data_IF_829020633179
#
_entry.id   IF_829020633179
#
_cell.length_a   1.000
_cell.length_b   1.000
_cell.length_c   1.000
_cell.angle_alpha   90.00
_cell.angle_beta   90.00
_cell.angle_gamma   90.00
#
_symmetry.space_group_name_H-M   'P 1'
#
loop_
_entity.id
_entity.type
_entity.pdbx_description
1 polymer ?
#
# COMPACT_ATOMS: atom_id res chain seq x y z
N UNK A 1 22.95 -57.64 27.23
CA UNK A 1 23.34 -56.23 26.54
C UNK A 1 23.65 -56.90 25.02
N UNK A 2 23.07 -56.20 24.30
CA UNK A 2 23.16 -56.66 22.96
C UNK A 2 23.43 -56.11 21.72
N UNK A 3 24.43 -56.61 21.25
CA UNK A 3 25.53 -56.04 20.08
C UNK A 3 24.22 -55.83 18.97
N UNK A 4 22.90 -55.22 19.03
CA UNK A 4 22.56 -55.11 17.86
C UNK A 4 22.21 -53.26 17.37
N UNK A 5 22.36 -52.60 18.53
CA UNK A 5 22.07 -51.34 18.38
C UNK A 5 22.97 -50.27 17.97
N UNK A 6 24.10 -50.97 17.46
CA UNK A 6 25.52 -50.18 16.86
C UNK A 6 25.38 -49.85 15.11
N UNK A 7 25.03 -50.15 14.37
CA UNK A 7 24.76 -50.05 12.85
C UNK A 7 23.44 -48.79 12.53
N UNK A 8 23.29 -48.44 13.19
CA UNK A 8 21.70 -47.37 13.03
C UNK A 8 22.04 -46.19 12.97
N UNK A 9 23.93 -45.75 13.06
CA UNK A 9 24.01 -44.18 13.35
C UNK A 9 24.96 -43.99 12.47
N UNK A 10 25.47 -44.81 11.22
CA UNK A 10 26.11 -44.50 10.75
C UNK A 10 25.80 -44.60 9.20
N UNK A 11 24.23 -44.35 8.88
CA UNK A 11 23.96 -44.39 7.34
C UNK A 11 23.44 -42.72 7.01
N UNK A 12 23.64 -41.93 8.29
CA UNK A 12 23.05 -40.51 8.25
C UNK A 12 23.56 -39.70 7.92
N UNK A 13 24.78 -39.66 8.16
CA UNK A 13 26.27 -38.55 8.57
C UNK A 13 26.84 -38.17 6.81
N UNK A 14 26.33 -38.43 5.98
CA UNK A 14 26.72 -38.12 4.24
C UNK A 14 25.70 -37.28 3.68
N UNK A 15 24.38 -36.62 3.76
CA UNK A 15 23.74 -35.67 3.10
C UNK A 15 23.95 -34.31 3.29
N UNK A 16 24.89 -34.14 3.75
CA UNK A 16 25.25 -32.43 4.45
C UNK A 16 26.17 -31.56 3.55
N UNK A 17 26.03 -32.05 2.36
CA UNK A 17 27.17 -31.11 1.65
C UNK A 17 26.41 -31.73 -0.13
N UNK A 18 25.76 -30.83 -0.48
CA UNK A 18 25.63 -30.67 -2.19
C UNK A 18 24.14 -29.26 -2.13
N UNK A 19 24.38 -28.15 -2.26
CA UNK A 19 23.32 -27.56 -1.88
C UNK A 19 23.36 -26.30 -1.43
N UNK A 20 24.44 -25.48 -2.05
CA UNK A 20 24.62 -23.52 -2.07
C UNK A 20 23.95 -23.20 -3.45
N UNK A 21 22.20 -23.46 -3.24
CA UNK A 21 21.57 -22.84 -4.22
C UNK A 21 21.86 -21.18 -3.54
N UNK A 22 22.54 -20.84 -5.18
CA UNK A 22 22.53 -19.05 -5.02
C UNK A 22 21.48 -18.55 -5.09
N UNK A 23 21.03 -18.05 -4.07
CA UNK A 23 19.52 -17.04 -4.30
C UNK A 23 19.60 -16.27 -5.14
N UNK A 24 18.69 -16.16 -6.23
CA UNK A 24 18.47 -15.43 -7.53
C UNK A 24 19.03 -13.97 -7.13
N UNK A 25 19.84 -13.60 -7.14
CA UNK A 25 19.86 -11.82 -7.18
C UNK A 25 18.58 -10.96 -7.29
N UNK A 26 17.69 -11.02 -6.51
CA UNK A 26 16.82 -9.61 -7.09
C UNK A 26 17.25 -8.69 -7.87
N UNK A 27 16.97 -8.35 -9.75
CA UNK A 27 17.45 -7.44 -10.42
C UNK A 27 17.17 -5.89 -9.20
N UNK A 28 18.20 -5.54 -8.92
CA UNK A 28 18.51 -4.45 -8.64
C UNK A 28 17.35 -3.55 -9.70
N UNK A 29 16.48 -3.18 -8.97
CA UNK A 29 15.58 -2.04 -10.28
C UNK A 29 16.45 -0.80 -10.02
N UNK A 30 17.64 -0.53 -10.91
CA UNK A 30 18.17 0.54 -11.44
C UNK A 30 17.46 1.39 -11.81
N UNK A 31 16.40 2.20 -10.78
CA UNK A 31 15.59 3.57 -11.64
C UNK A 31 16.74 4.31 -12.24
N UNK A 32 17.46 4.02 -13.41
CA UNK A 32 17.81 4.76 -14.36
C UNK A 32 17.02 6.11 -14.59
N UNK A 33 17.22 7.20 -13.90
CA UNK A 33 16.83 8.70 -14.10
C UNK A 33 17.09 8.73 -15.64
N UNK A 34 15.80 9.22 -16.27
CA UNK A 34 16.07 9.42 -17.89
C UNK A 34 16.01 10.56 -18.02
N UNK A 35 17.02 11.27 -17.25
CA UNK A 35 17.39 12.54 -17.94
C UNK A 35 18.49 12.86 -18.99
N UNK A 36 17.50 12.61 -20.41
CA UNK A 36 18.16 12.53 -21.27
C UNK A 36 17.53 12.43 -23.02
N UNK A 37 17.01 13.48 -23.13
CA UNK A 37 16.30 12.71 -24.87
C UNK A 37 16.26 13.88 -25.34
N UNK A 38 17.85 14.27 -25.26
CA UNK A 38 18.50 15.15 -26.66
C UNK A 38 18.41 14.30 -28.16
N UNK A 39 16.91 14.23 -28.42
CA UNK A 39 17.63 13.73 -29.94
C UNK A 39 17.47 15.59 -30.58
N UNK A 40 18.68 15.26 -31.19
CA UNK A 40 19.37 16.16 -32.32
C UNK A 40 18.95 15.26 -33.46
N UNK A 41 17.86 16.08 -34.38
CA UNK A 41 17.46 15.70 -35.75
C UNK A 41 18.23 16.66 -36.73
N UNK A 42 19.04 15.88 -37.53
CA UNK A 42 19.99 16.28 -38.55
C UNK A 42 19.15 15.70 -39.93
N UNK A 43 19.02 16.95 -40.83
CA UNK A 43 18.24 16.50 -41.87
C UNK A 43 19.48 17.11 -42.84
N UNK A 44 20.42 16.30 -42.87
CA UNK A 44 21.31 16.23 -44.28
C UNK A 44 20.59 16.13 -45.66
N UNK A 45 20.68 17.53 -46.15
CA UNK A 45 20.35 17.71 -47.82
C UNK A 45 20.94 18.98 -48.58
N UNK A 46 22.12 18.18 -49.08
CA UNK A 46 22.83 19.36 -50.25
C UNK A 46 21.89 20.37 -50.55
N UNK A 47 22.29 21.70 -50.54
CA UNK A 47 22.21 22.34 -51.92
C UNK A 47 23.29 23.07 -52.13
N UNK A 48 23.58 23.36 -53.49
CA UNK A 48 24.71 24.41 -53.79
C UNK A 48 25.02 25.97 -53.60
N UNK A 49 26.09 26.13 -53.79
CA UNK A 49 26.02 27.75 -54.19
C UNK A 49 25.59 28.37 -55.09
N UNK A 50 24.70 29.51 -54.91
CA UNK A 50 24.76 30.85 -56.06
C UNK A 50 25.22 31.74 -54.76
N UNK A 51 26.20 32.23 -55.15
CA UNK A 51 26.48 33.97 -54.85
C UNK A 51 25.79 34.62 -55.92
N UNK A 52 24.93 35.65 -55.07
CA UNK A 52 24.52 37.23 -55.79
C UNK A 52 23.84 37.78 -55.13
N UNK A 53 24.53 38.92 -54.68
CA UNK A 53 24.44 40.31 -53.84
C UNK A 53 22.73 40.22 -53.35
N UNK A 54 23.28 40.87 -51.94
CA UNK A 54 22.42 41.13 -51.03
C UNK A 54 22.65 42.64 -50.91
N UNK A 55 22.06 44.01 -51.23
CA UNK A 55 22.40 45.65 -50.80
C UNK A 55 21.54 45.28 -49.74
N UNK A 56 22.50 46.14 -48.96
CA UNK A 56 22.73 46.21 -47.01
C UNK A 56 21.47 47.82 -47.32
N UNK A 57 20.03 47.33 -46.65
CA UNK A 57 19.48 47.91 -46.52
C UNK A 57 18.71 47.43 -44.83
N UNK A 58 19.34 48.25 -44.27
CA UNK A 58 19.46 48.33 -42.46
C UNK A 58 18.04 48.51 -42.27
N UNK A 59 16.81 47.35 -42.04
CA UNK A 59 15.58 47.77 -41.66
C UNK A 59 15.27 48.32 -40.39
N UNK A 60 15.15 49.77 -40.75
CA UNK A 60 14.62 50.63 -39.74
C UNK A 60 13.69 49.68 -38.61
N UNK A 61 13.94 49.79 -37.73
CA UNK A 61 13.41 48.61 -36.37
C UNK A 61 11.74 49.23 -36.47
N UNK A 62 11.24 49.23 -37.33
CA UNK A 62 9.56 49.90 -37.15
C UNK A 62 9.11 49.65 -35.70
N UNK A 63 9.33 51.40 -35.00
CA UNK A 63 9.04 51.58 -33.61
C UNK A 63 7.93 51.11 -33.45
N UNK A 64 7.58 49.75 -32.00
CA UNK A 64 5.83 49.68 -31.58
C UNK A 64 5.38 50.71 -31.12
N UNK A 65 4.18 51.13 -32.53
CA UNK A 65 3.58 52.47 -32.08
C UNK A 65 2.85 52.33 -30.62
N UNK A 66 2.55 50.85 -30.31
CA UNK A 66 1.97 50.42 -29.22
C UNK A 66 2.51 51.28 -27.77
N UNK A 67 4.26 50.99 -27.79
CA UNK A 67 5.29 50.99 -26.79
C UNK A 67 5.24 52.58 -26.54
N UNK A 68 5.06 53.74 -27.48
CA UNK A 68 5.23 55.33 -27.43
C UNK A 68 4.05 55.79 -26.38
N UNK A 69 2.87 55.11 -26.09
CA UNK A 69 1.94 55.26 -25.29
C UNK A 69 2.67 55.52 -23.50
N UNK A 70 2.75 56.86 -22.95
CA UNK A 70 3.24 56.96 -21.96
C UNK A 70 2.21 56.30 -20.80
N UNK A 71 0.68 56.04 -21.31
CA UNK A 71 0.13 56.09 -19.96
C UNK A 71 -0.08 54.24 -20.47
N UNK A 72 0.16 53.15 -19.60
CA UNK A 72 0.38 51.89 -19.42
C UNK A 72 -0.39 51.43 -19.56
N UNK A 73 -2.00 51.92 -19.22
CA UNK A 73 -3.25 51.35 -19.77
C UNK A 73 -3.59 51.54 -21.44
N UNK A 74 -3.46 52.68 -21.79
CA UNK A 74 -3.34 52.54 -22.93
C UNK A 74 -2.65 52.03 -24.25
N UNK A 75 -1.37 51.46 -23.76
CA UNK A 75 -0.51 51.02 -24.04
C UNK A 75 -1.15 49.49 -24.17
N UNK A 76 -1.80 48.82 -23.19
CA UNK A 76 -2.23 47.21 -22.89
C UNK A 76 -3.44 47.25 -24.00
N UNK A 77 -4.56 48.55 -23.92
CA UNK A 77 -5.07 48.11 -25.13
C UNK A 77 -5.31 48.25 -26.45
N UNK A 78 -4.12 48.97 -26.81
CA UNK A 78 -3.14 49.28 -28.20
C UNK A 78 -2.94 47.29 -28.50
N UNK A 79 -2.06 47.06 -27.27
CA UNK A 79 -1.41 45.76 -27.56
C UNK A 79 -2.40 44.63 -27.28
N UNK A 80 -3.91 44.91 -27.03
CA UNK A 80 -4.81 43.69 -27.31
C UNK A 80 -4.95 43.81 -28.00
N UNK A 81 -5.49 45.11 -28.88
CA UNK A 81 -6.18 45.06 -30.24
C UNK A 81 -5.20 44.81 -31.53
N UNK A 82 -4.45 44.99 -31.50
CA UNK A 82 -3.64 44.26 -32.24
C UNK A 82 -3.28 42.85 -32.48
N UNK A 83 -2.87 41.93 -30.99
CA UNK A 83 -2.72 41.12 -30.81
C UNK A 83 -4.35 39.85 -31.78
N UNK A 84 -5.91 41.19 -31.45
CA UNK A 84 -6.92 40.34 -31.56
C UNK A 84 -7.04 40.48 -33.42
N UNK A 85 -6.43 42.10 -33.79
CA UNK A 85 -6.35 41.77 -34.99
C UNK A 85 -5.36 41.22 -36.38
N UNK A 86 -4.25 40.97 -35.80
CA UNK A 86 -3.37 40.45 -36.59
C UNK A 86 -3.17 38.67 -35.85
N UNK A 87 -4.33 38.36 -35.39
CA UNK A 87 -3.92 36.85 -34.09
C UNK A 87 -2.70 36.43 -34.50
N UNK A 88 -2.15 37.30 -33.51
CA UNK A 88 -0.47 36.67 -33.03
C UNK A 88 -0.75 37.18 -31.74
N UNK A 89 -0.29 36.39 -30.69
CA UNK A 89 -0.05 35.65 -29.59
C UNK A 89 1.12 36.99 -29.09
N UNK A 90 2.03 36.82 -29.50
CA UNK A 90 3.67 37.43 -28.92
C UNK A 90 3.14 39.45 -28.45
N UNK A 91 1.79 39.65 -29.02
CA UNK A 91 1.79 41.04 -28.90
C UNK A 91 1.05 40.60 -27.10
N UNK A 92 0.09 39.68 -26.98
CA UNK A 92 -0.16 39.52 -25.16
C UNK A 92 0.73 39.51 -24.47
N UNK A 93 1.85 39.39 -24.35
CA UNK A 93 2.98 39.49 -23.84
C UNK A 93 3.91 40.55 -23.37
N UNK A 94 3.48 41.32 -24.26
CA UNK A 94 3.81 43.16 -24.02
C UNK A 94 3.08 43.84 -23.59
N UNK A 95 1.61 43.45 -22.72
CA UNK A 95 0.66 43.85 -21.90
C UNK A 95 0.95 43.76 -20.43
N UNK A 96 1.11 44.77 -19.48
CA UNK A 96 1.21 44.80 -18.18
C UNK A 96 0.58 44.50 -17.83
N UNK A 97 -0.60 44.90 -17.48
CA UNK A 97 -2.01 44.42 -16.60
C UNK A 97 -2.06 42.75 -16.83
N UNK A 98 -2.25 42.23 -15.30
CA UNK A 98 -2.47 40.47 -15.41
C UNK A 98 -3.66 40.34 -15.87
N UNK A 99 -4.56 41.07 -16.16
CA UNK A 99 -6.45 41.26 -16.25
C UNK A 99 -6.63 41.00 -17.74
N UNK A 100 -6.15 42.30 -18.14
CA UNK A 100 -5.55 42.25 -19.77
C UNK A 100 -4.85 41.33 -20.46
N UNK A 101 -3.76 40.93 -19.77
CA UNK A 101 -2.84 39.90 -20.40
C UNK A 101 -3.80 38.68 -20.81
N UNK A 102 -4.45 38.18 -19.70
CA UNK A 102 -5.21 37.09 -19.30
C UNK A 102 -6.41 37.40 -20.06
N UNK A 103 -6.77 37.99 -20.69
CA UNK A 103 -8.26 38.32 -21.35
C UNK A 103 -7.80 38.26 -23.02
N UNK A 104 -6.36 39.30 -23.48
CA UNK A 104 -5.79 38.49 -24.67
C UNK A 104 -5.28 37.15 -24.79
N UNK A 105 -4.80 36.87 -23.72
CA UNK A 105 -4.41 34.67 -23.90
C UNK A 105 -5.99 34.04 -24.13
N UNK A 106 -7.13 34.61 -23.15
CA UNK A 106 -8.66 33.78 -24.10
C UNK A 106 -8.57 33.49 -25.32
N UNK A 107 -8.48 34.49 -26.26
CA UNK A 107 -9.12 35.01 -27.46
C UNK A 107 -8.60 33.63 -28.08
N UNK A 108 -7.45 32.82 -27.61
CA UNK A 108 -6.32 32.12 -28.50
C UNK A 108 -6.50 30.63 -27.99
N UNK A 109 -6.86 30.83 -26.81
CA UNK A 109 -7.40 29.34 -26.42
C UNK A 109 -7.61 28.08 -27.28
N UNK A 110 -8.49 28.16 -28.11
CA UNK A 110 -9.00 27.48 -28.99
C UNK A 110 -8.51 26.74 -30.18
N UNK A 111 -7.31 27.45 -30.32
CA UNK A 111 -5.99 27.59 -31.20
C UNK A 111 -4.69 26.88 -30.66
N UNK A 112 -4.01 26.77 -29.42
CA UNK A 112 -3.37 26.30 -28.87
C UNK A 112 -3.21 25.77 -27.49
N UNK A 113 -3.42 24.99 -26.90
CA UNK A 113 -3.54 24.54 -25.56
C UNK A 113 -1.88 24.90 -25.33
N UNK A 114 -0.94 24.99 -25.84
CA UNK A 114 0.41 25.66 -25.02
C UNK A 114 0.10 27.11 -24.32
N UNK A 115 -0.63 27.81 -24.72
CA UNK A 115 -1.43 28.70 -24.25
C UNK A 115 -1.88 28.64 -22.56
N UNK A 116 -2.26 27.70 -22.15
CA UNK A 116 -2.96 27.49 -20.85
C UNK A 116 -1.74 27.63 -20.26
N UNK A 117 -0.72 26.93 -19.77
CA UNK A 117 0.78 27.49 -19.02
C UNK A 117 0.70 28.86 -18.71
N UNK A 118 0.25 29.86 -19.84
CA UNK A 118 0.98 31.55 -19.97
C UNK A 118 -0.30 32.37 -18.58
N UNK A 119 -1.65 31.56 -18.26
CA UNK A 119 -2.31 32.50 -17.62
C UNK A 119 -1.84 32.87 -16.31
N UNK A 120 -1.90 34.02 -16.04
CA UNK A 120 -1.47 34.24 -14.54
C UNK A 120 -2.15 33.90 -13.12
N UNK A 121 -4.12 34.27 -13.87
CA UNK A 121 -4.99 33.31 -12.82
C UNK A 121 -4.94 32.04 -12.93
N UNK A 122 -4.67 31.29 -11.90
CA UNK A 122 -4.64 29.92 -11.81
C UNK A 122 -6.35 29.61 -11.99
N UNK A 123 -7.14 30.25 -12.22
CA UNK A 123 -8.56 29.75 -12.12
C UNK A 123 -8.45 30.05 -13.79
N UNK A 124 -8.62 30.76 -14.11
CA UNK A 124 -8.30 30.28 -16.01
C UNK A 124 -7.36 29.53 -16.44
N UNK A 125 -6.43 29.44 -16.32
CA UNK A 125 -5.48 28.40 -16.41
C UNK A 125 -6.13 26.71 -16.16
N UNK A 126 -6.44 26.64 -14.96
CA UNK A 126 -7.46 25.26 -14.72
C UNK A 126 -8.55 24.98 -16.02
N UNK A 127 -9.73 25.92 -16.00
CA UNK A 127 -10.51 26.08 -16.82
C UNK A 127 -10.29 25.65 -18.38
N UNK A 128 -8.49 26.27 -18.66
CA UNK A 128 -8.03 26.01 -20.06
C UNK A 128 -7.85 24.70 -20.75
N UNK A 129 -6.77 24.51 -19.16
CA UNK A 129 -6.16 22.55 -19.53
C UNK A 129 -7.50 21.74 -19.40
N UNK A 130 -8.69 21.89 -18.35
CA UNK A 130 -9.47 21.10 -18.32
C UNK A 130 -10.56 21.04 -19.67
N UNK A 131 -10.80 22.65 -20.55
CA UNK A 131 -11.13 22.54 -21.73
C UNK A 131 -10.51 21.37 -22.78
N UNK A 132 -9.30 21.92 -22.72
CA UNK A 132 -8.49 20.74 -23.77
C UNK A 132 -8.32 19.70 -23.56
N UNK A 133 -8.24 19.09 -21.85
CA UNK A 133 -8.39 17.97 -21.30
C UNK A 133 -9.51 17.28 -22.68
N UNK A 134 -10.87 17.54 -21.94
CA UNK A 134 -11.70 17.11 -22.69
C UNK A 134 -11.78 17.39 -24.33
N UNK A 135 -11.68 18.65 -24.97
CA UNK A 135 -11.47 18.77 -26.09
C UNK A 135 -10.69 17.75 -26.88
N UNK A 136 -9.30 17.37 -26.52
CA UNK A 136 -8.39 16.08 -27.13
C UNK A 136 -8.42 14.84 -26.43
N UNK A 137 -9.29 14.81 -25.26
CA UNK A 137 -9.63 13.92 -24.36
C UNK A 137 -8.17 12.74 -24.64
N UNK A 138 -7.32 14.11 -23.87
CA UNK A 138 -5.84 14.11 -23.28
C UNK A 138 -6.17 14.09 -22.09
N UNK A 139 -5.24 12.92 -21.09
CA UNK A 139 -5.30 12.94 -19.78
C UNK A 139 -3.67 13.32 -19.18
N UNK A 140 -2.96 13.89 -20.18
CA UNK A 140 -1.80 14.92 -19.24
C UNK A 140 -2.40 16.08 -19.32
N UNK A 141 -3.44 16.19 -19.60
CA UNK A 141 -3.85 17.97 -19.53
C UNK A 141 -4.52 18.00 -18.40
N UNK A 142 -5.09 16.61 -18.08
CA UNK A 142 -5.73 16.73 -16.42
C UNK A 142 -4.94 16.90 -15.39
N UNK A 143 -3.36 16.13 -15.91
CA UNK A 143 -2.44 16.33 -14.55
C UNK A 143 -1.62 17.69 -14.39
N UNK A 144 -2.04 18.56 -15.68
CA UNK A 144 -1.36 20.05 -14.85
C UNK A 144 -2.43 20.61 -14.39
N UNK A 145 -3.58 19.96 -14.56
CA UNK A 145 -4.48 20.87 -13.23
C UNK A 145 -4.03 20.81 -11.43
N UNK A 146 -4.46 22.09 -11.37
CA UNK A 146 -3.32 22.64 -9.71
C UNK A 146 -4.38 22.07 -8.70
N UNK A 147 -5.78 21.52 -8.82
CA UNK A 147 -6.58 21.13 -8.00
C UNK A 147 -6.98 19.58 -8.22
N UNK A 148 -6.73 19.22 -6.80
CA UNK A 148 -6.73 17.89 -6.78
C UNK A 148 -8.14 17.03 -7.15
N UNK A 149 -9.24 17.74 -6.69
CA UNK A 149 -10.39 17.46 -7.06
C UNK A 149 -10.39 17.58 -8.61
N UNK A 150 -10.23 18.25 -9.07
CA UNK A 150 -10.15 18.66 -10.70
C UNK A 150 -9.09 17.75 -11.55
N UNK A 151 -8.41 17.31 -11.32
CA UNK A 151 -7.31 16.67 -11.41
C UNK A 151 -7.91 15.08 -11.34
N UNK A 152 -8.40 14.85 -10.58
CA UNK A 152 -9.02 13.49 -10.06
C UNK A 152 -10.59 13.37 -11.12
N UNK A 153 -11.37 14.45 -11.15
CA UNK A 153 -12.41 14.50 -12.00
C UNK A 153 -12.32 14.17 -13.22
N UNK A 154 -11.38 15.09 -14.04
CA UNK A 154 -11.05 15.01 -15.24
C UNK A 154 -10.13 13.90 -15.62
N UNK A 155 -9.26 13.21 -15.20
CA UNK A 155 -8.74 11.80 -14.94
C UNK A 155 -9.71 11.10 -15.17
N UNK A 156 -10.59 11.06 -14.59
CA UNK A 156 -12.08 9.73 -14.49
C UNK A 156 -13.09 9.93 -15.33
N UNK A 157 -13.24 11.02 -15.83
CA UNK A 157 -13.77 11.17 -16.88
C UNK A 157 -13.35 11.03 -18.72
N UNK A 158 -11.94 11.10 -18.09
CA UNK A 158 -11.27 11.04 -19.93
C UNK A 158 -10.54 9.38 -19.85
N UNK A 159 -10.42 8.82 -18.70
CA UNK A 159 -9.08 8.01 -18.70
C UNK A 159 -10.10 6.34 -19.22
N UNK A 160 -9.82 5.32 -19.83
CA UNK A 160 -10.55 4.67 -20.23
C UNK A 160 -11.46 3.74 -18.73
N UNK A 161 -12.20 3.14 -19.24
CA UNK A 161 -13.24 2.86 -17.68
C UNK A 161 -11.63 1.65 -17.34
N UNK A 162 -11.66 1.37 -16.00
CA UNK A 162 -11.17 0.79 -15.31
C UNK A 162 -9.78 1.30 -15.09
N UNK A 163 -9.31 2.37 -15.29
CA UNK A 163 -8.15 2.57 -15.12
C UNK A 163 -7.45 3.01 -13.84
N UNK A 164 -8.32 3.11 -12.93
CA UNK A 164 -7.73 3.78 -11.35
C UNK A 164 -8.18 2.07 -10.10
N UNK A 165 -8.31 1.56 -11.26
CA UNK A 165 -8.30 0.21 -10.33
C UNK A 165 -6.95 -0.36 -9.43
N UNK A 166 -6.93 -0.26 -8.52
CA UNK A 166 -5.39 -0.46 -7.25
C UNK A 166 -4.66 -1.52 -8.11
N UNK A 167 -4.83 -2.29 -8.72
CA UNK A 167 -4.33 -3.59 -9.44
C UNK A 167 -4.69 -4.23 -10.61
N UNK A 168 -3.86 -5.27 -10.77
CA UNK A 168 -4.16 -5.76 -12.64
C UNK A 168 -5.56 -6.62 -12.36
N UNK A 169 -5.58 -7.55 -10.91
CA UNK A 169 -6.88 -7.83 -10.77
C UNK A 169 -7.90 -7.28 -11.05
N UNK A 170 -7.73 -6.23 -10.38
CA UNK A 170 -9.35 -5.34 -10.35
C UNK A 170 -9.48 -4.88 -11.24
N UNK A 171 -8.24 -4.35 -11.53
CA UNK A 171 -8.92 -3.80 -13.62
C UNK A 171 -9.28 -5.44 -14.30
N UNK A 172 -8.57 -5.79 -14.19
CA UNK A 172 -9.56 -7.62 -15.40
C UNK A 172 -10.82 -7.54 -14.80
N UNK A 173 -10.90 -7.44 -13.34
CA UNK A 173 -12.30 -7.59 -12.92
C UNK A 173 -13.49 -6.75 -13.39
N UNK A 174 -12.79 -5.12 -13.42
CA UNK A 174 -13.95 -4.25 -14.04
C UNK A 174 -14.13 -4.37 -15.39
N UNK A 175 -13.24 -4.70 -16.21
CA UNK A 175 -13.29 -4.94 -17.87
C UNK A 175 -14.23 -6.06 -17.61
N UNK A 176 -13.98 -6.99 -17.24
CA UNK A 176 -14.91 -8.29 -17.20
C UNK A 176 -16.31 -7.76 -17.03
N UNK A 177 -16.88 -7.51 -15.89
CA UNK A 177 -18.10 -6.64 -15.23
C UNK A 177 -18.73 -5.65 -16.58
N UNK A 178 -17.54 -4.68 -17.29
CA UNK A 178 -18.13 -3.79 -18.26
C UNK A 178 -18.61 -4.36 -19.67
N UNK A 179 -18.15 -5.45 -20.03
CA UNK A 179 -18.21 -6.15 -21.20
C UNK A 179 -18.68 -7.42 -21.00
N UNK A 180 -18.93 -7.97 -19.82
CA UNK A 180 -19.94 -8.73 -19.81
C UNK A 180 -19.55 -9.74 -20.05
N UNK A 181 -18.05 -9.86 -19.79
CA UNK A 181 -17.77 -11.61 -20.37
C UNK A 181 -16.10 -11.78 -19.68
N UNK A 182 -15.83 -13.12 -19.63
CA UNK A 182 -14.86 -13.35 -18.51
C UNK A 182 -13.28 -13.69 -19.24
N UNK A 183 -13.35 -13.02 -20.55
CA UNK A 183 -12.09 -13.07 -20.98
C UNK A 183 -11.18 -12.21 -20.72
N UNK A 184 -11.71 -11.25 -19.75
CA UNK A 184 -11.12 -9.92 -19.49
C UNK A 184 -10.35 -10.56 -18.18
N UNK A 185 -10.98 -11.53 -17.40
CA UNK A 185 -9.81 -11.90 -16.11
C UNK A 185 -9.00 -12.91 -16.67
N UNK A 186 -8.63 -13.52 -18.03
CA UNK A 186 -7.14 -14.00 -18.23
C UNK A 186 -7.67 -15.43 -17.73
N UNK A 187 -6.24 -15.78 -16.71
CA UNK A 187 -6.19 -16.84 -16.03
C UNK A 187 -6.48 -17.00 -14.58
N UNK A 188 -6.95 -15.44 -13.96
CA UNK A 188 -6.81 -14.59 -12.54
C UNK A 188 -8.14 -15.74 -12.12
N UNK A 189 -8.12 -16.48 -11.35
CA UNK A 189 -8.99 -17.48 -10.60
C UNK A 189 -9.88 -16.51 -9.79
N UNK A 190 -9.25 -15.46 -8.88
CA UNK A 190 -10.01 -14.67 -8.11
C UNK A 190 -11.12 -13.57 -8.77
N UNK A 191 -10.42 -12.96 -10.16
CA UNK A 191 -11.02 -12.28 -11.35
C UNK A 191 -12.36 -13.47 -11.06
N UNK A 192 -12.51 -14.73 -12.06
CA UNK A 192 -13.60 -15.24 -12.41
C UNK A 192 -14.78 -15.69 -11.03
N UNK A 193 -14.14 -15.82 -9.77
CA UNK A 193 -14.99 -16.15 -9.15
C UNK A 193 -15.75 -14.58 -8.77
N UNK A 194 -15.34 -13.81 -8.62
CA UNK A 194 -15.92 -12.30 -8.08
C UNK A 194 -16.84 -11.87 -9.10
N UNK A 195 -16.49 -12.53 -10.83
CA UNK A 195 -17.38 -11.71 -11.93
C UNK A 195 -18.53 -12.75 -12.00
N UNK A 196 -18.47 -14.27 -11.38
CA UNK A 196 -19.17 -15.17 -11.38
C UNK A 196 -20.59 -14.79 -10.00
N UNK A 197 -19.79 -14.40 -8.73
CA UNK A 197 -20.70 -13.93 -8.12
C UNK A 197 -21.49 -12.54 -7.93
N UNK A 198 -20.95 -12.17 -8.96
CA UNK A 198 -21.29 -10.44 -8.83
C UNK A 198 -22.57 -10.46 -10.39
N UNK A 199 -22.51 -11.47 -11.36
CA UNK A 199 -23.22 -11.32 -12.35
C UNK A 199 -24.39 -12.94 -11.65
N UNK A 200 -24.53 -13.23 -10.36
CA UNK A 200 -24.85 -14.62 -10.19
C UNK A 200 -25.04 -15.54 -10.94
N UNK A 201 -24.04 -15.88 -11.53
CA UNK A 201 -24.49 -16.94 -12.67
C UNK A 201 -23.03 -18.51 -12.62
N UNK A 202 -23.70 -19.66 -12.24
CA UNK A 202 -22.62 -20.57 -11.48
C UNK A 202 -21.87 -21.18 -12.85
N UNK A 203 -22.68 -21.09 -14.06
CA UNK A 203 -22.29 -21.47 -15.23
C UNK A 203 -20.55 -21.14 -15.69
N UNK A 204 -20.34 -19.77 -14.97
CA UNK A 204 -18.70 -19.01 -15.22
C UNK A 204 -17.98 -19.37 -14.86
N UNK A 205 -18.31 -20.56 -13.21
CA UNK A 205 -17.44 -21.39 -12.43
C UNK A 205 -17.12 -22.88 -13.30
N UNK A 206 -18.12 -23.55 -13.84
CA UNK A 206 -17.75 -24.59 -15.37
C UNK A 206 -16.81 -24.44 -16.27
N UNK A 207 -16.38 -22.86 -17.07
CA UNK A 207 -15.58 -22.72 -17.68
C UNK A 207 -14.11 -22.44 -17.64
N UNK A 208 -14.00 -22.98 -16.46
CA UNK A 208 -12.61 -22.59 -16.09
C UNK A 208 -11.55 -24.03 -15.46
N UNK A 209 -10.82 -24.36 -15.52
CA UNK A 209 -10.39 -25.83 -14.15
C UNK A 209 -9.41 -25.11 -13.47
N UNK A 210 -9.85 -25.02 -12.04
CA UNK A 210 -9.34 -24.76 -11.26
C UNK A 210 -7.92 -24.81 -10.59
N UNK A 211 -7.30 -24.40 -10.31
CA UNK A 211 -6.34 -24.80 -9.47
C UNK A 211 -6.02 -25.47 -8.05
N UNK A 212 -6.98 -25.24 -7.65
CA UNK A 212 -7.71 -26.41 -6.36
C UNK A 212 -8.81 -26.45 -6.24
N UNK A 213 -9.65 -28.22 -6.22
CA UNK A 213 -10.67 -27.92 -6.74
C UNK A 213 -11.80 -27.10 -5.75
N UNK A 214 -11.14 -27.43 -4.74
CA UNK A 214 -12.59 -26.20 -3.61
C UNK A 214 -12.64 -24.65 -3.86
N UNK A 215 -11.92 -24.42 -4.81
CA UNK A 215 -12.13 -22.92 -5.83
C UNK A 215 -13.46 -22.95 -6.42
N UNK A 216 -13.04 -24.22 -7.53
CA UNK A 216 -14.83 -24.64 -8.61
C UNK A 216 -15.96 -24.34 -7.35
N UNK A 217 -16.01 -25.34 -5.63
CA UNK A 217 -17.78 -25.16 -5.67
C UNK A 217 -16.87 -24.05 -4.88
N UNK A 218 -16.48 -23.11 -4.27
CA UNK A 218 -16.63 -21.57 -3.39
C UNK A 218 -16.92 -21.02 -4.68
N UNK A 219 -16.49 -20.81 -5.99
CA UNK A 219 -16.97 -20.06 -7.37
C UNK A 219 -18.96 -20.23 -7.28
N UNK A 220 -19.22 -21.53 -7.17
CA UNK A 220 -20.35 -21.69 -7.05
C UNK A 220 -21.12 -21.68 -6.20
N UNK A 221 -20.65 -21.76 -4.87
CA UNK A 221 -21.62 -21.07 -3.24
C UNK A 221 -21.97 -19.64 -3.41
N UNK A 222 -20.55 -18.68 -4.09
CA UNK A 222 -20.68 -17.07 -4.02
C UNK A 222 -21.77 -16.80 -5.65
N UNK A 223 -21.70 -17.88 -6.34
CA UNK A 223 -22.38 -17.03 -7.63
C UNK A 223 -23.76 -17.64 -7.10
N UNK A 224 -24.44 -18.38 -5.84
CA UNK A 224 -25.93 -18.55 -6.11
C UNK A 224 -25.65 -18.14 -4.69
N UNK A 225 -25.33 -17.95 -4.13
CA UNK A 225 -25.01 -17.24 -2.73
C UNK A 225 -25.37 -18.11 -1.14
N UNK A 226 -25.18 -19.73 -1.93
CA UNK A 226 -25.75 -20.75 -1.01
C UNK A 226 -24.44 -21.03 -0.52
N UNK A 227 -24.06 -21.44 0.62
CA UNK A 227 -22.74 -22.27 1.47
C UNK A 227 -22.96 -23.62 1.25
N UNK A 228 -23.95 -24.13 1.10
CA UNK A 228 -24.55 -25.94 0.90
C UNK A 228 -23.87 -26.57 -0.49
N UNK A 229 -23.66 -25.20 -1.52
CA UNK A 229 -22.67 -25.72 -2.88
C UNK A 229 -21.67 -26.21 -2.08
N UNK A 230 -20.95 -25.55 -1.65
CA UNK A 230 -19.61 -26.60 -1.13
C UNK A 230 -19.45 -28.08 -0.65
N UNK A 231 -20.75 -28.27 0.04
CA UNK A 231 -21.35 -29.80 0.18
C UNK A 231 -21.49 -30.90 -1.21
N UNK A 232 -21.41 -30.21 -2.35
CA UNK A 232 -21.85 -31.25 -3.48
C UNK A 232 -20.63 -32.04 -3.55
N UNK A 233 -19.54 -31.86 -3.51
CA UNK A 233 -18.01 -32.70 -3.03
C UNK A 233 -18.19 -33.90 -2.21
N UNK A 234 -17.94 -34.82 -2.82
CA UNK A 234 -17.66 -35.99 -2.11
C UNK A 234 -16.33 -36.11 -0.74
N UNK A 235 -15.87 -35.26 -1.06
CA UNK A 235 -14.29 -34.71 -0.16
C UNK A 235 -14.08 -33.82 0.64
N UNK A 236 -14.32 -34.25 1.77
CA UNK A 236 -14.17 -33.44 3.19
C UNK A 236 -13.51 -32.51 3.44
N UNK A 237 -12.38 -32.31 2.71
CA UNK A 237 -11.35 -31.15 2.73
C UNK A 237 -11.51 -30.23 1.57
N UNK A 238 -12.19 -30.52 0.49
CA UNK A 238 -12.04 -29.73 -0.74
C UNK A 238 -13.43 -28.82 -0.28
N UNK A 239 -14.86 -29.95 0.52
CA UNK A 239 -15.90 -29.08 1.08
C UNK A 239 -15.51 -27.77 2.44
N UNK A 240 -14.76 -28.60 3.45
CA UNK A 240 -14.23 -27.73 4.21
C UNK A 240 -13.76 -26.53 4.40
N UNK A 241 -12.69 -26.39 3.22
CA UNK A 241 -11.68 -25.34 2.41
C UNK A 241 -12.91 -24.60 1.67
N UNK A 242 -14.11 -24.81 0.99
CA UNK A 242 -14.88 -23.88 0.74
C UNK A 242 -15.67 -22.96 1.21
N UNK A 243 -15.90 -24.17 2.29
CA UNK A 243 -16.72 -22.90 3.31
C UNK A 243 -16.25 -21.73 4.01
N UNK A 244 -15.10 -22.28 4.32
CA UNK A 244 -13.71 -21.49 5.18
C UNK A 244 -14.19 -20.38 4.08
N UNK A 245 -13.42 -19.99 3.36
CA UNK A 245 -14.04 -18.84 2.08
C UNK A 245 -14.86 -18.52 1.94
N UNK A 246 -15.94 -19.06 2.11
CA UNK A 246 -17.10 -18.64 1.90
C UNK A 246 -17.80 -18.15 3.24
N UNK A 247 -17.27 -18.21 4.61
CA UNK A 247 -17.29 -18.02 5.60
C UNK A 247 -16.59 -16.10 5.83
N UNK A 248 -15.54 -16.67 5.28
CA UNK A 248 -14.72 -15.11 5.34
C UNK A 248 -14.83 -14.07 4.13
N UNK A 249 -15.41 -14.51 2.96
CA UNK A 249 -16.13 -13.51 1.94
C UNK A 249 -17.33 -13.08 2.76
N UNK A 250 -18.36 -13.62 3.31
CA UNK A 250 -19.57 -13.27 3.95
C UNK A 250 -19.88 -12.55 5.04
N UNK A 251 -18.09 -12.80 5.63
CA UNK A 251 -18.08 -12.20 7.09
C UNK A 251 -18.93 -12.72 8.31
N UNK A 252 -19.53 -14.03 7.92
CA UNK A 252 -20.61 -14.79 8.40
C UNK A 252 -19.46 -16.09 9.37
N UNK A 253 -19.55 -16.11 10.39
CA UNK A 253 -18.71 -16.63 11.53
C UNK A 253 -19.55 -18.03 11.52
N UNK A 254 -20.75 -17.96 11.80
CA UNK A 254 -21.92 -19.09 11.65
C UNK A 254 -21.76 -20.12 10.65
N UNK A 255 -21.23 -20.02 9.30
CA UNK A 255 -20.86 -21.17 8.43
C UNK A 255 -19.50 -21.78 8.94
N UNK A 256 -18.79 -21.31 9.75
CA UNK A 256 -17.57 -22.14 10.37
C UNK A 256 -18.09 -23.47 11.28
N UNK A 257 -19.11 -23.59 11.76
CA UNK A 257 -19.87 -24.52 12.55
C UNK A 257 -20.37 -25.87 11.29
N UNK A 258 -20.36 -25.54 9.77
CA UNK A 258 -20.53 -26.52 8.89
C UNK A 258 -19.49 -27.43 8.62
N UNK A 259 -18.30 -26.60 8.75
CA UNK A 259 -17.06 -27.33 8.57
C UNK A 259 -16.60 -28.35 9.50
N UNK A 260 -16.16 -29.34 9.05
CA UNK A 260 -16.08 -30.90 10.11
C UNK A 260 -15.01 -30.33 10.88
N UNK A 261 -15.72 -30.49 12.16
CA UNK A 261 -15.19 -29.78 14.03
C UNK A 261 -13.81 -30.69 14.02
N UNK A 262 -12.79 -29.78 14.02
CA UNK A 262 -11.43 -30.10 14.29
C UNK A 262 -10.19 -30.40 13.23
N UNK A 263 -11.08 -29.97 12.11
CA UNK A 263 -10.12 -29.95 10.54
C UNK A 263 -9.51 -28.51 10.77
N UNK A 264 -8.52 -28.59 9.67
CA UNK A 264 -7.21 -27.74 9.60
C UNK A 264 -7.89 -25.71 9.14
N UNK A 265 -9.69 -26.02 8.55
CA UNK A 265 -9.88 -25.53 7.60
C UNK A 265 -11.25 -24.74 9.21
N UNK A 266 -11.66 -26.02 10.26
CA UNK A 266 -12.74 -25.04 10.93
C UNK A 266 -11.74 -24.57 12.07
N UNK A 267 -10.68 -24.87 12.37
CA UNK A 267 -9.85 -23.74 13.04
C UNK A 267 -9.28 -22.66 12.54
N UNK A 268 -9.11 -22.51 11.36
CA UNK A 268 -8.77 -21.29 11.00
C UNK A 268 -9.83 -20.50 10.74
N UNK A 269 -10.83 -21.02 9.97
CA UNK A 269 -12.46 -19.76 10.25
C UNK A 269 -12.54 -19.55 11.29
N UNK A 270 -12.74 -19.95 12.75
CA UNK A 270 -13.06 -19.88 13.75
C UNK A 270 -11.41 -18.84 14.60
N UNK A 271 -10.88 -18.85 14.39
CA UNK A 271 -9.03 -18.12 14.58
C UNK A 271 -9.65 -16.81 14.18
N UNK A 272 -9.98 -16.98 12.64
CA UNK A 272 -10.12 -15.56 11.73
C UNK A 272 -11.18 -15.04 12.57
N UNK A 273 -12.08 -15.32 13.06
CA UNK A 273 -13.04 -14.56 12.88
C UNK A 273 -13.18 -14.41 14.84
N UNK A 274 -12.27 -14.91 15.80
CA UNK A 274 -12.15 -14.66 17.15
C UNK A 274 -11.24 -13.42 16.67
N UNK A 275 -10.43 -12.78 15.80
CA UNK A 275 -9.26 -11.80 15.81
C UNK A 275 -9.97 -10.73 15.36
N UNK A 276 -11.27 -10.59 13.91
CA UNK A 276 -11.60 -10.25 13.11
C UNK A 276 -13.01 -9.61 14.02
N UNK A 277 -13.66 -10.09 14.76
CA UNK A 277 -14.70 -9.34 15.40
C UNK A 277 -14.79 -9.28 17.04
N UNK A 278 -13.08 -9.82 16.99
CA UNK A 278 -12.76 -9.10 18.84
C UNK A 278 -13.35 -9.78 19.44
N UNK A 279 -13.81 -11.38 19.04
CA UNK A 279 -14.26 -12.17 20.42
C UNK A 279 -13.52 -13.62 20.63
N UNK A 280 -12.99 -13.46 21.73
CA UNK A 280 -12.15 -14.94 22.17
C UNK A 280 -13.02 -16.12 22.33
N UNK A 281 -14.32 -15.96 22.48
CA UNK A 281 -15.54 -17.16 22.33
C UNK A 281 -15.21 -18.13 21.70
N UNK A 282 -14.96 -17.51 20.33
CA UNK A 282 -14.99 -18.37 18.91
C UNK A 282 -13.63 -19.52 19.11
N UNK A 283 -13.00 -19.13 20.05
CA UNK A 283 -11.46 -20.22 19.75
C UNK A 283 -12.21 -20.92 20.48
N UNK A 284 -12.84 -21.43 21.87
CA UNK A 284 -13.38 -22.85 22.05
C UNK A 284 -14.24 -23.90 21.01
N UNK A 285 -14.56 -23.55 19.96
CA UNK A 285 -14.42 -24.47 19.04
C UNK A 285 -13.52 -24.43 18.10
N UNK A 286 -12.56 -24.53 18.60
CA UNK A 286 -11.24 -25.09 17.57
C UNK A 286 -11.20 -26.40 18.17
N UNK A 287 -10.57 -27.52 17.49
CA UNK A 287 -9.93 -28.74 17.95
C UNK A 287 -8.87 -29.57 17.19
N UNK A 288 -7.84 -29.86 18.02
CA UNK A 288 -7.60 -30.31 19.28
C UNK A 288 -7.34 -29.27 20.05
N UNK A 289 -7.19 -29.63 21.68
CA UNK A 289 -7.02 -28.53 22.21
C UNK A 289 -5.67 -27.74 22.10
N UNK A 290 -4.81 -28.19 21.48
CA UNK A 290 -3.91 -27.62 21.20
C UNK A 290 -3.91 -26.36 19.72
N UNK A 291 -5.08 -26.70 19.16
CA UNK A 291 -5.75 -25.73 18.14
C UNK A 291 -5.90 -24.57 18.92
N UNK A 292 -7.00 -24.82 19.88
CA UNK A 292 -7.63 -23.69 21.13
C UNK A 292 -6.52 -22.89 21.66
N UNK A 293 -6.15 -23.72 22.39
CA UNK A 293 -4.62 -23.11 22.78
C UNK A 293 -3.68 -22.01 21.75
N UNK A 294 -3.36 -22.75 20.21
CA UNK A 294 -3.17 -21.48 19.53
C UNK A 294 -3.73 -20.13 18.94
N UNK A 295 -5.52 -20.88 18.76
CA UNK A 295 -6.24 -19.67 18.49
C UNK A 295 -6.19 -18.71 19.67
N UNK A 296 -6.71 -19.23 21.10
CA UNK A 296 -6.45 -17.94 21.86
C UNK A 296 -4.92 -17.08 22.09
N UNK A 297 -3.83 -17.74 21.91
CA UNK A 297 -2.18 -17.40 21.76
C UNK A 297 -2.90 -15.87 20.24
N UNK A 298 -3.05 -16.45 19.71
CA UNK A 298 -3.02 -15.57 18.57
C UNK A 298 -3.77 -14.52 18.51
N UNK A 299 -4.84 -14.47 19.15
CA UNK A 299 -6.04 -13.88 19.06
C UNK A 299 -5.39 -12.71 20.48
N UNK A 300 -4.79 -13.00 21.74
CA UNK A 300 -3.88 -12.40 22.30
C UNK A 300 -3.17 -11.27 21.82
N UNK A 301 -1.97 -11.92 20.87
CA UNK A 301 -1.05 -11.11 20.35
C UNK A 301 -2.02 -9.85 19.00
N UNK A 302 -2.97 -10.49 18.43
CA UNK A 302 -3.34 -9.55 17.32
C UNK A 302 -4.60 -8.16 17.58
N UNK A 303 -4.86 -8.60 18.90
CA UNK A 303 -5.98 -7.96 19.68
C UNK A 303 -5.27 -7.15 20.61
N UNK A 304 -4.27 -7.80 21.06
CA UNK A 304 -3.59 -6.85 22.58
C UNK A 304 -4.32 -7.32 23.59
N UNK A 305 -5.50 -8.32 23.96
CA UNK A 305 -6.02 -8.78 24.60
C UNK A 305 -5.28 -9.97 25.53
N UNK A 306 -4.59 -9.87 26.11
CA UNK A 306 -3.77 -10.25 26.86
C UNK A 306 -4.60 -11.68 28.19
N UNK A 307 -5.76 -11.09 28.33
CA UNK A 307 -6.81 -12.05 28.97
C UNK A 307 -7.12 -13.17 28.41
N UNK A 308 -7.62 -13.52 27.75
CA UNK A 308 -7.32 -14.38 26.76
C UNK A 308 -6.39 -15.79 26.71
N UNK A 309 -4.93 -15.52 27.05
CA UNK A 309 -4.20 -16.22 27.84
C UNK A 309 -4.46 -17.39 28.65
N UNK A 310 -5.17 -16.46 29.60
CA UNK A 310 -6.04 -17.52 30.91
C UNK A 310 -6.52 -18.66 30.47
N UNK A 311 -7.35 -18.56 29.28
CA UNK A 311 -8.24 -19.68 28.90
C UNK A 311 -7.17 -20.60 28.13
N UNK A 312 -6.19 -20.87 27.82
CA UNK A 312 -5.23 -21.59 27.22
C UNK A 312 -4.69 -22.69 28.29
N UNK A 313 -5.30 -23.72 28.08
CA UNK A 313 -5.53 -25.19 29.09
C UNK A 313 -3.78 -25.75 28.72
N UNK A 314 -2.77 -25.47 28.35
CA UNK A 314 -1.55 -25.90 28.67
C UNK A 314 -0.42 -24.47 28.94
N UNK A 315 -0.21 -25.37 30.14
CA UNK A 315 0.41 -24.18 31.04
C UNK A 315 2.23 -23.75 30.53
N UNK A 316 2.66 -24.07 29.62
CA UNK A 316 3.66 -23.72 28.50
C UNK A 316 3.31 -22.85 27.65
N UNK A 317 2.25 -23.29 26.85
CA UNK A 317 1.52 -22.21 25.50
C UNK A 317 0.95 -20.90 26.64
N UNK A 318 0.56 -20.94 27.53
CA UNK A 318 -0.22 -20.09 28.25
C UNK A 318 1.35 -18.82 28.90
N UNK A 319 1.86 -19.29 28.88
CA UNK A 319 3.52 -18.63 29.50
C UNK A 319 3.74 -18.07 28.09
N UNK A 320 4.11 -18.90 27.12
CA UNK A 320 4.38 -18.24 25.93
C UNK A 320 3.62 -17.28 25.31
N UNK A 321 2.32 -17.34 25.44
CA UNK A 321 1.56 -16.21 25.21
C UNK A 321 1.55 -14.72 25.96
N UNK A 322 1.57 -15.30 27.27
CA UNK A 322 2.33 -13.37 27.48
C UNK A 322 3.33 -13.22 26.95
N UNK A 323 4.27 -14.09 27.23
CA UNK A 323 5.87 -13.12 26.45
C UNK A 323 5.39 -12.28 24.86
N UNK A 324 4.83 -13.65 23.87
CA UNK A 324 4.50 -12.83 22.58
C UNK A 324 3.71 -11.48 22.64
N UNK A 325 2.63 -11.64 23.55
CA UNK A 325 1.75 -10.75 23.53
C UNK A 325 2.28 -9.34 24.28
N UNK A 326 3.09 -9.69 25.32
CA UNK A 326 3.85 -8.60 25.92
C UNK A 326 4.82 -7.63 24.87
N UNK A 327 5.72 -8.94 23.97
CA UNK A 327 6.95 -8.64 23.12
C UNK A 327 6.18 -8.13 21.46
N UNK A 328 5.25 -8.21 21.23
CA UNK A 328 4.55 -8.08 20.19
C UNK A 328 4.25 -6.62 20.26
N UNK A 329 3.24 -6.40 21.47
CA UNK A 329 2.63 -4.72 21.66
C UNK A 329 3.44 -4.22 22.10
N UNK A 330 4.51 -4.28 23.08
CA UNK A 330 5.86 -3.20 23.98
C UNK A 330 4.80 -3.08 24.70
N UNK A 331 4.05 -4.10 25.59
CA UNK A 331 3.48 -3.67 26.88
C UNK A 331 4.12 -4.71 27.83
N UNK A 332 4.53 -3.99 28.61
CA UNK A 332 5.51 -4.38 30.31
C UNK A 332 3.89 -4.87 31.45
N UNK A 333 2.67 -4.42 31.32
CA UNK A 333 2.19 -4.82 32.40
C UNK A 333 2.13 -6.28 31.95
N UNK A 334 1.72 -6.73 30.63
CA UNK A 334 1.25 -8.02 30.63
C UNK A 334 1.99 -9.08 30.97
N UNK A 335 3.54 -8.70 31.31
CA UNK A 335 4.37 -9.56 32.23
C UNK A 335 3.91 -9.64 33.92
N UNK A 336 2.97 -9.10 34.16
CA UNK A 336 2.64 -8.95 35.36
C UNK A 336 1.68 -10.34 35.98
N UNK A 337 1.24 -10.54 34.90
CA UNK A 337 0.35 -11.67 34.90
C UNK A 337 1.24 -13.22 34.90
N UNK A 338 2.31 -13.30 34.90
CA UNK A 338 3.40 -13.88 34.69
C UNK A 338 4.07 -14.59 36.40
N UNK A 339 4.66 -15.67 37.00
CA UNK A 339 5.37 -16.42 37.68
C UNK A 339 6.01 -15.64 38.22
N UNK A 340 7.30 -15.86 38.78
CA UNK A 340 8.41 -14.56 39.33
C UNK A 340 9.45 -14.51 38.19
N UNK A 341 9.60 -16.05 37.74
CA UNK A 341 10.48 -16.65 37.11
C UNK A 341 10.37 -16.21 35.65
N UNK A 342 9.00 -16.26 35.37
CA UNK A 342 8.93 -16.30 33.59
C UNK A 342 8.24 -14.86 34.06
N UNK A 343 8.11 -13.90 34.65
CA UNK A 343 8.03 -12.44 34.97
C UNK A 343 9.17 -11.61 34.44
N UNK A 344 10.74 -12.04 35.37
CA UNK A 344 11.55 -11.91 34.80
C UNK A 344 12.02 -11.96 33.57
N UNK A 345 12.04 -13.20 33.07
CA UNK A 345 11.93 -13.39 31.09
C UNK A 345 11.08 -12.64 30.53
N UNK A 346 9.88 -12.48 30.68
CA UNK A 346 9.03 -11.52 29.76
C UNK A 346 9.39 -9.85 29.77
N UNK A 347 10.07 -9.70 30.83
CA UNK A 347 10.89 -8.16 31.04
C UNK A 347 11.91 -8.05 30.35
N UNK A 348 12.81 -9.14 30.23
CA UNK A 348 13.94 -9.33 29.51
C UNK A 348 13.84 -9.48 27.44
N UNK A 349 13.04 -10.08 27.44
CA UNK A 349 12.62 -9.89 26.28
C UNK A 349 11.86 -8.81 25.34
N UNK A 350 10.70 -8.14 26.43
CA UNK A 350 10.26 -6.88 26.13
C UNK A 350 11.31 -5.89 25.42
N UNK A 351 12.05 -5.45 26.52
CA UNK A 351 13.56 -4.64 26.85
C UNK A 351 14.20 -4.54 25.97
N UNK A 352 14.91 -5.85 25.34
CA UNK A 352 15.30 -6.37 24.49
C UNK A 352 15.11 -6.83 23.13
N UNK A 353 14.40 -6.83 22.96
CA UNK A 353 13.36 -6.52 21.56
C UNK A 353 13.76 -4.95 20.46
N UNK A 354 14.22 -5.63 19.40
CA UNK A 354 14.61 -4.59 18.60
C UNK A 354 13.31 -3.98 18.02
N UNK A 355 11.85 -4.07 18.52
CA UNK A 355 11.57 -3.09 18.83
C UNK A 355 11.40 -1.67 19.26
N UNK A 356 11.15 -0.32 18.78
CA UNK A 356 10.79 0.49 19.65
C UNK A 356 9.96 0.21 20.61
N UNK A 357 10.25 1.22 22.16
CA UNK A 357 9.25 1.45 22.51
C UNK A 357 7.90 2.67 22.58
N UNK A 358 6.95 2.29 22.18
CA UNK A 358 5.65 3.57 21.93
C UNK A 358 6.02 4.93 22.39
N UNK A 359 6.02 4.84 23.59
CA UNK A 359 6.59 5.51 24.59
C UNK A 359 6.98 5.94 26.05
N UNK A 360 7.55 6.34 26.90
CA UNK A 360 8.11 6.96 27.82
C UNK A 360 7.02 6.52 28.68
N UNK A 361 5.96 5.96 29.15
CA UNK A 361 5.09 5.83 29.78
C UNK A 361 4.52 4.38 29.92
N UNK A 362 5.09 3.33 28.98
CA UNK A 362 5.51 1.97 28.87
C UNK A 362 6.00 1.58 30.41
N UNK A 363 7.11 2.32 30.74
CA UNK A 363 8.29 2.07 31.98
C UNK A 363 6.95 2.36 33.31
N UNK A 364 6.15 3.09 33.19
CA UNK A 364 5.23 3.00 34.15
C UNK A 364 4.44 1.78 34.67
N UNK A 365 4.02 0.69 33.76
CA UNK A 365 3.55 -0.27 33.39
C UNK A 365 4.21 -1.53 34.48
N UNK A 366 5.07 -1.07 34.76
CA UNK A 366 6.58 -1.91 35.35
C UNK A 366 5.74 -2.11 37.34
N UNK A 367 5.19 -3.54 37.63
CA UNK A 367 4.82 -3.31 38.83
C UNK A 367 5.67 -3.15 40.29
N UNK A 368 5.32 -2.44 40.87
CA UNK A 368 5.92 -1.46 42.00
C UNK A 368 7.20 -2.32 42.74
N UNK A 369 6.81 -3.84 43.03
CA UNK A 369 7.74 -4.71 43.23
C UNK A 369 8.86 -4.87 42.43
N UNK A 370 8.64 -4.40 40.83
CA UNK A 370 9.73 -5.06 40.35
C UNK A 370 10.50 -4.00 39.60
N UNK A 371 10.10 -2.35 40.04
CA UNK A 371 10.59 -1.10 39.48
C UNK A 371 11.85 -1.12 39.88
N UNK A 372 12.28 -1.47 41.09
CA UNK A 372 13.68 -1.62 41.62
C UNK A 372 14.98 -1.89 40.37
N UNK A 373 14.13 -3.17 39.54
CA UNK A 373 15.05 -3.96 38.98
C UNK A 373 15.29 -3.27 37.60
N UNK A 374 13.83 -3.08 36.64
CA UNK A 374 13.26 -3.09 35.54
C UNK A 374 13.26 -1.56 35.18
N UNK A 375 12.89 -0.89 35.90
CA UNK A 375 12.73 0.96 35.53
C UNK A 375 13.77 1.23 34.87
N UNK A 376 14.93 1.74 35.58
CA UNK A 376 16.31 2.22 34.88
C UNK A 376 16.67 0.91 33.56
N UNK A 377 16.32 -0.33 33.70
CA UNK A 377 16.80 -0.09 32.18
C UNK A 377 15.28 -0.55 30.99
N UNK A 378 14.38 -0.38 31.25
CA UNK A 378 13.56 0.50 30.67
C UNK A 378 13.56 1.73 30.18
N UNK A 379 13.99 3.25 30.76
CA UNK A 379 14.61 4.38 30.79
C UNK A 379 15.83 3.95 29.90
N UNK A 380 16.59 2.64 30.28
CA UNK A 380 17.84 2.63 29.37
C UNK A 380 17.35 2.84 27.60
N UNK A 381 16.57 1.85 27.68
CA UNK A 381 15.86 0.91 26.28
C UNK A 381 15.55 2.14 25.26
N UNK A 382 14.30 3.44 26.48
CA UNK A 382 13.55 4.25 25.66
C UNK A 382 14.84 5.21 25.05
N UNK A 383 15.90 5.93 25.99
CA UNK A 383 17.03 6.77 25.54
C UNK A 383 17.54 6.38 24.44
N UNK A 384 17.83 4.58 24.17
CA UNK A 384 18.78 4.43 22.70
C UNK A 384 17.90 4.56 21.68
N UNK A 385 16.29 3.93 21.86
CA UNK A 385 15.37 4.07 21.00
C UNK A 385 15.47 5.37 19.97
N UNK A 386 15.10 6.51 20.95
CA UNK A 386 14.84 7.48 20.32
C UNK A 386 16.57 8.41 20.21
N UNK A 387 17.28 8.14 20.81
CA UNK A 387 18.34 9.14 21.13
C UNK A 387 18.49 10.51 22.05
N UNK A 388 17.39 10.08 22.79
CA UNK A 388 16.93 10.66 23.77
C UNK A 388 18.01 11.02 25.14
N UNK A 389 18.91 11.90 25.25
CA UNK A 389 19.92 11.87 25.79
C UNK A 389 19.42 12.23 27.39
N UNK A 390 18.17 12.98 27.59
CA UNK A 390 17.60 13.51 28.77
C UNK A 390 16.95 12.50 29.65
N UNK A 391 16.57 10.91 29.41
CA UNK A 391 15.69 10.15 29.46
C UNK A 391 17.03 9.63 30.81
N UNK A 392 18.18 9.58 30.14
CA UNK A 392 19.12 8.94 31.34
C UNK A 392 19.51 9.74 32.89
N UNK A 393 18.79 11.01 32.47
CA UNK A 393 18.53 11.62 33.51
C UNK A 393 17.68 11.20 34.66
N UNK A 394 16.73 10.28 33.88
CA UNK A 394 15.64 9.66 34.77
C UNK A 394 16.15 8.38 35.66
N UNK A 395 17.20 7.80 34.97
CA UNK A 395 17.74 6.74 35.92
C UNK A 395 18.44 6.52 36.94
N UNK A 396 17.82 5.85 37.73
CA UNK A 396 18.43 5.73 39.11
C UNK A 396 19.67 5.09 39.60
N UNK A 397 19.88 3.84 38.96
CA UNK A 397 21.45 3.38 38.86
C UNK A 397 22.75 3.81 38.38
N UNK A 398 23.42 4.25 38.93
CA UNK A 398 24.63 5.53 38.46
C UNK A 398 25.70 4.14 37.33
N UNK A 399 25.23 3.32 37.57
CA UNK A 399 26.28 2.61 36.62
C UNK A 399 25.47 2.26 35.43
N UNK A 400 23.82 2.31 35.16
CA UNK A 400 23.16 2.11 34.25
C UNK A 400 23.36 3.30 33.46
N UNK A 401 23.41 4.67 34.26
CA UNK A 401 23.29 6.10 33.82
C UNK A 401 24.45 6.89 32.99
N UNK A 402 25.14 6.17 33.64
CA UNK A 402 26.81 6.35 33.07
C UNK A 402 26.40 5.35 31.60
N UNK A 403 26.23 4.50 31.51
CA UNK A 403 26.02 4.13 30.04
C UNK A 403 25.00 4.60 29.26
N UNK A 404 24.30 4.64 29.55
CA UNK A 404 23.19 4.98 29.10
C UNK A 404 23.98 6.72 28.15
N UNK A 405 24.36 7.45 28.78
CA UNK A 405 24.96 8.89 28.95
C UNK A 405 26.19 8.50 27.38
N UNK A 406 26.90 7.57 28.03
CA UNK A 406 28.58 7.20 26.93
C UNK A 406 27.81 6.68 25.40
N UNK A 407 26.84 5.82 25.37
CA UNK A 407 26.34 5.00 24.44
C UNK A 407 25.34 6.24 23.85
N UNK A 408 24.99 7.49 24.21
CA UNK A 408 24.53 8.18 22.91
C UNK A 408 25.40 9.93 22.62
N UNK A 409 25.98 9.73 23.48
CA UNK A 409 27.54 10.90 23.55
C UNK A 409 28.49 10.40 22.28
N UNK A 410 28.38 8.85 21.66
CA UNK A 410 29.34 8.22 20.37
C UNK A 410 28.39 8.38 19.32
#
# INVERSE_FOLDING_TARGET
MDKRFIFLFLGFLLILFSGCIQKPSTPKLEIQDQSSLNQTFNPSSNLSEIQANLTSSTPQKLLDECAQNENVLLADDCYLKKAYSSNDISYCSKIYSLQVYDKCLEKFIESNPAVCSNFSSSKLRENCYEFWAYKSNDTNLCLKLSSQESKLKCLKDLSPPCSFEKDESATNLCYALLYGTIKYCKEDESCIIKFAATKKNPEVCLTKNFSQPALFFYCNALALDDPKKCKDTNLTAVSDYCLELFALEKNNSKICFDITSGSIYANRCFKNFAITQNDPNLCSYCAPESQEDDCYKEYSIQTQNYSACEKIASSLVRVECYYKTATYNMRLDICNNLNYRSKKDCYIYVLSSSKQLPNLAVCDQISDEEKEYWLDKCYLKYALDYKDVSTCSKISDPTIKQQCTLALSS
#
